data_IF_983595876896
#
_entry.id   IF_983595876896
#
_cell.length_a   1.000
_cell.length_b   1.000
_cell.length_c   1.000
_cell.angle_alpha   90.00
_cell.angle_beta   90.00
_cell.angle_gamma   90.00
#
_symmetry.space_group_name_H-M   'P 1'
#
loop_
_entity.id
_entity.type
_entity.pdbx_description
1 polymer ?
#
# COMPACT_ATOMS: atom_id res chain seq x y z
N UNK A 1 27.40 -4.83 -10.75
CA UNK A 1 25.81 -4.18 -11.89
C UNK A 1 24.72 -3.40 -11.40
N UNK A 2 24.43 -2.48 -11.88
CA UNK A 2 23.37 -1.25 -11.80
C UNK A 2 22.09 -1.42 -11.91
N UNK A 3 21.28 -1.11 -11.27
CA UNK A 3 19.90 -1.29 -11.26
C UNK A 3 19.49 0.01 -10.95
N UNK A 4 17.88 0.71 -12.29
CA UNK A 4 17.32 1.99 -12.01
C UNK A 4 16.18 1.27 -10.97
N UNK A 5 15.89 1.75 -9.82
CA UNK A 5 14.46 1.64 -9.61
C UNK A 5 13.35 2.96 -10.27
N UNK A 6 12.36 2.94 -10.73
CA UNK A 6 11.49 3.93 -11.34
C UNK A 6 10.73 4.17 -9.79
N UNK A 7 11.26 5.17 -8.80
CA UNK A 7 10.39 5.59 -8.15
C UNK A 7 9.33 6.63 -8.27
N UNK A 8 7.99 6.73 -7.65
CA UNK A 8 6.64 7.56 -7.63
C UNK A 8 6.46 8.24 -6.69
N UNK A 9 7.90 8.65 -5.63
CA UNK A 9 7.08 9.03 -4.49
C UNK A 9 7.52 10.98 -4.07
N UNK A 10 6.96 11.27 -4.18
CA UNK A 10 6.84 13.03 -4.28
C UNK A 10 6.45 13.89 -2.69
N UNK A 11 5.61 13.25 -2.47
CA UNK A 11 4.96 13.84 -0.60
C UNK A 11 3.98 12.75 0.21
N UNK A 12 3.84 11.64 -0.52
CA UNK A 12 3.09 10.52 0.04
C UNK A 12 4.32 9.46 0.83
N UNK A 13 4.77 9.24 2.34
CA UNK A 13 5.30 8.92 2.78
C UNK A 13 5.05 7.23 2.34
N UNK A 14 3.85 6.71 2.07
CA UNK A 14 4.13 5.23 1.32
C UNK A 14 4.55 5.57 0.36
N UNK A 15 4.50 6.17 -0.70
CA UNK A 15 5.58 5.44 -1.47
C UNK A 15 7.16 5.67 -1.29
N UNK A 16 7.40 6.57 -0.64
CA UNK A 16 8.71 6.72 -0.22
C UNK A 16 8.83 5.31 0.05
N UNK A 17 8.39 4.31 1.38
CA UNK A 17 8.38 3.26 2.00
C UNK A 17 8.37 1.85 0.78
N UNK A 18 7.98 2.21 -0.66
CA UNK A 18 7.92 1.41 -1.63
C UNK A 18 9.02 1.62 -2.25
N UNK A 19 9.82 2.44 -2.30
CA UNK A 19 11.46 3.02 -2.33
C UNK A 19 12.13 2.38 -2.51
N UNK A 20 12.17 2.95 -0.37
CA UNK A 20 13.24 2.10 0.41
C UNK A 20 13.66 0.77 0.29
N UNK A 21 12.48 -0.16 0.64
CA UNK A 21 12.09 -1.21 0.41
C UNK A 21 12.42 -2.47 -0.63
N UNK A 22 12.09 -1.48 -2.33
CA UNK A 22 12.13 -2.02 -3.13
C UNK A 22 14.00 -1.75 -3.24
N UNK A 23 14.96 -0.47 -3.01
CA UNK A 23 16.39 -0.73 -3.13
C UNK A 23 16.71 -1.45 -2.10
N UNK A 24 16.40 -1.85 -1.20
CA UNK A 24 16.71 -2.77 0.19
C UNK A 24 16.98 -4.16 -0.37
N UNK A 25 15.96 -4.33 -0.88
CA UNK A 25 15.50 -5.88 -1.34
C UNK A 25 16.23 -5.67 -2.68
N UNK A 26 16.50 -5.42 -3.99
CA UNK A 26 17.37 -5.40 -4.63
C UNK A 26 18.80 -5.24 -4.56
N UNK A 27 19.38 -4.15 -3.65
CA UNK A 27 20.71 -4.72 -2.92
C UNK A 27 21.11 -5.84 -2.18
N UNK A 28 20.19 -6.31 -1.34
CA UNK A 28 20.15 -7.23 -0.83
C UNK A 28 20.18 -8.70 -1.24
N UNK A 29 19.74 -8.97 -2.35
CA UNK A 29 19.24 -10.17 -3.29
C UNK A 29 20.34 -10.34 -4.29
N UNK A 30 20.51 -9.18 -4.93
CA UNK A 30 21.23 -9.19 -6.25
C UNK A 30 22.64 -8.59 -6.24
N UNK A 31 23.44 -7.95 -4.68
CA UNK A 31 24.47 -7.34 -4.87
C UNK A 31 24.90 -6.14 -5.35
N UNK A 32 23.49 -5.68 -6.21
CA UNK A 32 23.71 -4.38 -7.11
C UNK A 32 23.81 -3.47 -6.74
N UNK A 33 24.46 -2.05 -7.09
CA UNK A 33 24.08 -0.77 -6.67
C UNK A 33 22.87 -0.30 -7.23
N UNK A 34 21.75 0.33 -6.67
CA UNK A 34 20.80 0.24 -6.80
C UNK A 34 20.52 2.16 -6.83
N UNK A 35 19.79 2.31 -8.02
CA UNK A 35 19.51 4.17 -7.67
C UNK A 35 18.13 4.34 -8.08
N UNK A 36 17.45 5.11 -7.27
CA UNK A 36 15.67 5.90 -7.48
C UNK A 36 16.09 6.75 -8.59
N UNK A 37 15.63 6.29 -9.39
CA UNK A 37 15.08 7.74 -10.76
C UNK A 37 13.60 7.65 -10.67
N UNK A 38 13.36 8.75 -10.72
CA UNK A 38 11.27 9.31 -10.99
C UNK A 38 10.82 8.96 -12.27
N UNK A 39 9.65 8.32 -11.81
CA UNK A 39 9.22 7.83 -12.94
C UNK A 39 8.28 9.02 -13.13
N UNK A 40 7.90 10.16 -12.86
CA UNK A 40 6.87 10.86 -13.14
C UNK A 40 7.51 12.24 -14.54
N UNK A 41 8.88 12.05 -14.66
CA UNK A 41 9.37 12.95 -15.69
C UNK A 41 9.43 11.63 -17.14
N UNK A 42 9.62 12.39 -18.21
CA UNK A 42 10.19 12.21 -19.16
C UNK A 42 11.79 11.90 -19.28
N UNK A 43 12.09 11.32 -19.79
CA UNK A 43 13.90 10.80 -20.28
C UNK A 43 14.04 10.16 -21.87
N UNK A 44 12.92 11.18 -22.48
CA UNK A 44 13.10 10.67 -24.07
C UNK A 44 14.44 12.00 -24.52
N UNK A 45 14.82 12.30 -23.66
CA UNK A 45 16.29 13.27 -24.13
C UNK A 45 17.49 12.86 -23.10
N UNK A 46 17.36 11.85 -22.23
CA UNK A 46 18.02 10.86 -21.84
C UNK A 46 18.32 9.90 -21.68
N UNK A 47 18.03 9.15 -22.89
CA UNK A 47 18.09 7.72 -22.81
C UNK A 47 18.94 7.15 -22.58
N UNK A 48 20.57 7.73 -23.18
CA UNK A 48 21.51 7.33 -22.61
C UNK A 48 22.09 6.75 -20.98
N UNK A 49 21.02 7.65 -19.76
CA UNK A 49 21.22 7.59 -18.70
C UNK A 49 20.15 6.48 -18.46
N UNK A 50 19.11 5.75 -19.23
CA UNK A 50 18.57 5.05 -18.66
C UNK A 50 18.88 3.39 -19.51
N UNK A 51 20.02 3.50 -20.88
CA UNK A 51 20.82 2.46 -21.22
C UNK A 51 21.80 2.48 -20.66
N UNK A 52 22.33 3.08 -19.42
CA UNK A 52 23.67 3.06 -18.97
C UNK A 52 23.75 2.32 -17.42
N UNK A 53 21.95 1.52 -17.47
CA UNK A 53 22.04 0.52 -16.18
C UNK A 53 21.71 -0.57 -16.83
N UNK A 54 22.04 -1.81 -15.77
CA UNK A 54 21.74 -3.20 -16.56
C UNK A 54 20.14 -3.30 -16.61
N UNK A 55 19.67 -2.56 -15.68
CA UNK A 55 17.90 -2.95 -15.22
C UNK A 55 17.51 -1.75 -14.96
N UNK A 56 16.34 -1.78 -15.74
CA UNK A 56 15.50 -0.71 -14.98
C UNK A 56 14.13 -1.48 -14.09
N UNK A 57 13.51 -0.96 -13.23
CA UNK A 57 12.89 -1.70 -12.46
C UNK A 57 11.53 -0.84 -12.17
N UNK A 58 10.60 -0.72 -12.49
CA UNK A 58 9.23 -0.01 -12.25
C UNK A 58 8.96 -0.66 -10.78
N UNK A 59 9.02 -0.36 -9.77
CA UNK A 59 8.82 -1.22 -8.45
C UNK A 59 7.69 -0.87 -7.57
N UNK A 60 6.81 -1.68 -7.40
CA UNK A 60 5.28 -1.03 -6.10
C UNK A 60 4.01 -0.28 -6.90
N UNK A 61 3.61 0.09 -6.22
CA UNK A 61 2.91 1.69 -6.23
C UNK A 61 1.60 0.63 -7.61
N UNK A 62 0.76 2.16 -8.00
CA UNK A 62 -0.60 1.46 -8.81
C UNK A 62 -0.23 1.66 -9.95
N UNK A 63 0.66 0.78 -10.70
CA UNK A 63 1.32 1.41 -11.96
C UNK A 63 -0.11 0.88 -12.96
N UNK A 64 -0.32 -0.64 -12.80
CA UNK A 64 -1.46 -1.06 -13.85
C UNK A 64 -2.76 -0.15 -13.87
N UNK A 65 -3.02 1.24 -14.04
CA UNK A 65 -3.93 2.25 -14.31
C UNK A 65 -4.17 1.96 -15.98
N UNK A 66 -5.52 2.79 -16.05
CA UNK A 66 -6.04 2.85 -17.50
C UNK A 66 -5.41 3.59 -18.44
N UNK A 67 -4.58 4.60 -18.03
CA UNK A 67 -3.60 5.33 -18.91
C UNK A 67 -2.56 5.98 -18.06
N UNK A 68 -2.31 5.57 -17.38
CA UNK A 68 -0.90 6.27 -16.24
C UNK A 68 0.54 6.28 -17.16
N UNK A 69 0.44 5.10 -18.54
CA UNK A 69 1.75 5.78 -19.42
C UNK A 69 0.71 5.99 -20.55
N UNK A 70 0.94 6.97 -21.49
CA UNK A 70 2.17 7.98 -20.88
C UNK A 70 1.90 8.85 -19.93
N UNK A 71 0.77 9.39 -19.03
CA UNK A 71 0.01 10.69 -18.70
C UNK A 71 1.15 10.75 -17.69
N UNK A 72 0.79 10.19 -16.47
CA UNK A 72 1.54 10.22 -15.21
C UNK A 72 3.04 9.25 -15.23
N UNK A 73 3.28 8.48 -15.81
CA UNK A 73 4.68 8.08 -16.08
C UNK A 73 4.94 7.92 -17.51
N UNK A 74 5.65 9.20 -17.76
CA UNK A 74 6.22 10.02 -19.12
C UNK A 74 7.09 8.87 -19.69
N UNK A 75 7.99 8.02 -19.06
CA UNK A 75 9.08 7.96 -18.69
C UNK A 75 9.94 8.20 -20.58
N UNK A 76 9.69 7.08 -21.36
CA UNK A 76 9.96 7.42 -22.91
C UNK A 76 9.02 7.12 -23.93
N UNK A 77 8.77 8.30 -25.25
CA UNK A 77 7.71 8.30 -25.80
C UNK A 77 7.99 6.89 -27.00
N UNK A 78 9.19 6.26 -27.35
CA UNK A 78 9.45 5.53 -27.72
C UNK A 78 10.54 4.06 -27.36
N UNK A 79 9.76 2.92 -26.90
CA UNK A 79 9.85 1.98 -25.70
C UNK A 79 11.31 1.28 -26.59
N UNK A 80 11.08 1.36 -28.17
CA UNK A 80 12.23 0.59 -28.65
C UNK A 80 13.73 1.51 -28.64
N UNK A 81 13.90 2.68 -28.46
CA UNK A 81 14.97 3.60 -28.24
C UNK A 81 15.97 3.05 -26.32
N UNK A 82 15.02 2.05 -25.61
CA UNK A 82 15.41 1.66 -24.70
C UNK A 82 15.69 0.13 -24.50
N UNK A 83 17.72 -0.14 -24.37
CA UNK A 83 18.73 -1.22 -24.56
C UNK A 83 17.93 -2.02 -23.49
N UNK A 84 17.97 -1.13 -22.46
CA UNK A 84 17.82 -1.70 -20.59
C UNK A 84 17.05 -2.47 -20.78
N UNK A 85 16.97 -3.91 -20.43
CA UNK A 85 15.85 -4.79 -19.96
C UNK A 85 14.81 -3.92 -18.98
N UNK A 86 13.73 -3.80 -19.05
CA UNK A 86 12.55 -3.23 -17.70
C UNK A 86 11.59 -3.98 -17.47
N UNK A 87 11.32 -3.85 -15.96
CA UNK A 87 10.88 -5.54 -15.09
C UNK A 87 9.99 -4.29 -14.71
N UNK A 88 8.54 -5.13 -14.16
CA UNK A 88 7.99 -4.44 -12.99
C UNK A 88 8.09 -5.36 -11.54
N UNK A 89 8.07 -5.00 -10.71
CA UNK A 89 8.15 -5.48 -9.68
C UNK A 89 6.90 -4.91 -8.45
N UNK A 90 5.89 -6.24 -7.86
CA UNK A 90 5.10 -5.64 -7.47
C UNK A 90 4.25 -4.75 -7.65
N UNK A 91 4.28 -4.14 -8.51
CA UNK A 91 2.92 -3.87 -9.15
C UNK A 91 1.90 -4.06 -9.33
N UNK A 92 0.64 -2.84 -9.02
CA UNK A 92 -0.81 -3.19 -8.36
C UNK A 92 -1.77 -2.30 -9.24
N UNK A 93 -2.73 -2.86 -9.35
CA UNK A 93 -4.14 -1.99 -10.51
C UNK A 93 -4.69 -1.29 -9.08
N UNK A 94 -5.12 0.05 -9.51
CA UNK A 94 -5.73 0.63 -8.84
C UNK A 94 -7.73 0.63 -9.27
N UNK A 95 -8.42 0.40 -9.30
CA UNK A 95 -10.00 0.75 -9.30
C UNK A 95 -10.65 1.17 -8.02
N UNK A 96 -11.49 1.79 -8.62
CA UNK A 96 -12.42 2.28 -7.22
C UNK A 96 -13.75 1.44 -7.47
N UNK A 97 -14.15 1.07 -5.84
CA UNK A 97 -15.35 0.48 -6.32
C UNK A 97 -16.39 -0.15 -5.44
N UNK A 98 -17.27 -0.75 -5.55
CA UNK A 98 -18.34 -1.21 -5.13
C UNK A 98 -18.49 -2.45 -5.20
N UNK A 99 -17.96 -3.43 -6.30
CA UNK A 99 -18.16 -5.13 -6.29
C UNK A 99 -16.68 -4.81 -7.00
N UNK A 100 -15.13 -5.53 -6.38
CA UNK A 100 -14.04 -5.87 -6.87
C UNK A 100 -14.47 -7.04 -7.50
N UNK A 101 -15.64 -7.45 -7.67
CA UNK A 101 -16.37 -9.27 -8.53
C UNK A 101 -16.33 -8.27 -10.00
N UNK A 102 -16.78 -7.11 -9.85
CA UNK A 102 -17.50 -6.46 -11.44
C UNK A 102 -16.45 -5.92 -11.82
N UNK A 103 -15.62 -4.80 -11.35
CA UNK A 103 -14.47 -3.33 -11.60
C UNK A 103 -13.73 -4.39 -12.58
N UNK A 104 -12.93 -5.46 -12.29
CA UNK A 104 -11.73 -6.11 -13.60
C UNK A 104 -11.89 -6.50 -14.26
N UNK A 105 -13.53 -7.16 -14.13
CA UNK A 105 -14.17 -7.21 -15.87
C UNK A 105 -14.48 -6.65 -16.45
N UNK A 106 -14.52 -5.55 -16.06
CA UNK A 106 -15.31 -4.07 -17.24
C UNK A 106 -13.86 -2.91 -17.03
N UNK A 107 -12.98 -3.60 -16.52
CA UNK A 107 -11.63 -2.59 -16.92
C UNK A 107 -10.71 -3.01 -17.97
N UNK A 108 -10.66 -1.09 -18.68
CA UNK A 108 -10.12 -1.45 -19.98
C UNK A 108 -8.51 -0.76 -19.66
N UNK A 109 -7.28 -0.55 -20.09
CA UNK A 109 -6.46 -0.12 -20.76
C UNK A 109 -6.59 0.22 -21.53
N UNK A 110 -5.98 1.97 -21.85
CA UNK A 110 -5.50 2.26 -22.87
C UNK A 110 -4.81 1.39 -23.74
N UNK A 111 -4.40 1.81 -25.48
CA UNK A 111 -3.79 1.46 -26.21
C UNK A 111 -2.39 1.74 -25.55
N UNK A 112 -2.22 2.50 -25.51
CA UNK A 112 -0.64 2.85 -24.97
C UNK A 112 -0.52 2.31 -23.68
N UNK A 113 -1.47 1.98 -22.35
CA UNK A 113 -0.63 1.21 -21.51
C UNK A 113 -0.94 -0.16 -22.01
N UNK A 114 -1.36 -0.89 -22.62
CA UNK A 114 -1.18 -2.11 -23.20
C UNK A 114 -0.08 -2.18 -24.01
N UNK A 115 0.18 -1.63 -25.22
CA UNK A 115 1.62 -1.50 -25.94
C UNK A 115 2.82 -1.59 -24.53
N UNK A 116 2.79 -0.63 -23.71
CA UNK A 116 3.55 -1.00 -22.34
C UNK A 116 3.59 -2.04 -21.38
N UNK A 117 2.51 -2.22 -21.14
CA UNK A 117 2.31 -3.92 -21.14
C UNK A 117 2.73 -4.95 -22.02
N UNK A 118 2.26 -4.76 -22.69
CA UNK A 118 2.77 -6.15 -23.29
C UNK A 118 4.33 -6.02 -24.20
N UNK A 119 4.69 -4.73 -24.18
CA UNK A 119 6.21 -4.91 -24.41
C UNK A 119 7.08 -6.05 -23.64
N UNK A 120 6.84 -5.38 -22.04
CA UNK A 120 7.35 -5.89 -21.22
C UNK A 120 7.53 -7.48 -20.74
N UNK A 121 5.82 -8.01 -20.77
CA UNK A 121 5.20 -9.02 -20.67
C UNK A 121 5.83 -10.41 -21.66
N UNK A 122 6.32 -9.63 -22.66
CA UNK A 122 6.59 -10.50 -23.86
C UNK A 122 7.93 -10.74 -23.75
N UNK A 123 8.68 -10.30 -22.85
CA UNK A 123 10.32 -10.22 -22.46
C UNK A 123 10.35 -10.92 -21.40
N UNK A 124 8.98 -10.79 -20.38
CA UNK A 124 10.00 -10.97 -18.91
C UNK A 124 8.16 -10.92 -17.94
N UNK A 125 8.42 -11.71 -16.80
CA UNK A 125 7.27 -11.97 -16.36
C UNK A 125 7.12 -10.74 -15.46
N UNK A 126 5.37 -10.47 -15.19
CA UNK A 126 4.92 -9.03 -14.48
C UNK A 126 4.87 -9.42 -13.09
N UNK A 127 5.63 -8.96 -12.20
CA UNK A 127 5.58 -8.74 -10.43
C UNK A 127 4.44 -8.39 -10.14
N UNK A 128 3.37 -9.31 -9.66
CA UNK A 128 1.69 -8.49 -8.99
C UNK A 128 1.79 -8.22 -7.78
N UNK A 129 1.07 -7.14 -7.45
CA UNK A 129 0.78 -6.98 -5.89
C UNK A 129 -0.06 -8.26 -5.31
N UNK A 130 -1.10 -8.24 -6.31
CA UNK A 130 -2.38 -8.64 -6.06
C UNK A 130 -3.35 -9.64 -6.54
N UNK A 131 -3.80 -10.38 -5.83
CA UNK A 131 -4.40 -11.08 -6.87
C UNK A 131 -5.59 -10.20 -8.03
N UNK A 132 -6.31 -9.35 -7.39
CA UNK A 132 -7.14 -8.49 -8.07
C UNK A 132 -6.08 -7.75 -9.62
N UNK A 133 -4.85 -7.32 -9.30
CA UNK A 133 -4.22 -6.90 -10.17
C UNK A 133 -3.70 -8.49 -11.37
N UNK A 134 -3.71 -9.31 -10.75
CA UNK A 134 -3.27 -11.06 -11.79
C UNK A 134 -4.40 -10.91 -12.55
N UNK A 135 -5.74 -10.83 -11.95
CA UNK A 135 -7.17 -11.15 -12.91
C UNK A 135 -7.17 -9.88 -13.92
N UNK A 136 -7.12 -8.90 -13.63
CA UNK A 136 -7.18 -7.31 -14.50
C UNK A 136 -6.18 -7.59 -15.38
N UNK A 137 -5.34 -8.02 -15.63
CA UNK A 137 -4.11 -7.96 -16.53
C UNK A 137 -4.44 -9.72 -17.36
N UNK A 138 -4.89 -10.52 -16.84
CA UNK A 138 -5.12 -11.60 -17.33
C UNK A 138 -6.59 -11.31 -18.25
N UNK A 139 -7.62 -10.72 -17.92
CA UNK A 139 -8.98 -10.13 -18.41
C UNK A 139 -8.05 -9.40 -19.46
N UNK A 140 -7.21 -8.54 -19.45
CA UNK A 140 -6.60 -8.25 -20.75
C UNK A 140 -5.47 -8.81 -22.07
N UNK A 141 -5.48 -9.93 -21.46
CA UNK A 141 -4.94 -11.51 -22.25
C UNK A 141 -3.32 -11.17 -21.96
N UNK A 142 -2.94 -10.39 -20.86
CA UNK A 142 -1.73 -10.94 -20.28
C UNK A 142 -1.64 -12.01 -19.41
N UNK A 143 -0.42 -12.93 -19.59
CA UNK A 143 -0.40 -14.51 -19.33
C UNK A 143 0.98 -14.36 -18.36
N UNK A 144 1.94 -13.86 -18.76
CA UNK A 144 2.86 -13.62 -17.74
C UNK A 144 3.13 -13.13 -16.71
N UNK A 145 2.86 -13.47 -15.71
CA UNK A 145 2.63 -13.06 -14.30
C UNK A 145 2.54 -13.76 -13.50
N UNK A 146 3.61 -13.12 -12.22
CA UNK A 146 3.73 -13.96 -10.96
C UNK A 146 3.35 -12.80 -9.75
N UNK A 147 2.71 -13.14 -8.62
CA UNK A 147 2.44 -12.94 -7.56
C UNK A 147 3.37 -12.65 -6.60
N UNK A 148 4.02 -11.35 -6.83
CA UNK A 148 5.35 -11.02 -6.09
C UNK A 148 5.12 -10.30 -5.21
N UNK A 149 3.59 -9.93 -4.47
CA UNK A 149 3.74 -8.91 -3.07
C UNK A 149 3.79 -7.47 -3.57
N UNK A 150 3.12 -7.14 -2.24
CA UNK A 150 4.13 -5.49 -1.99
C UNK A 150 5.37 -5.58 -1.88
N UNK A 151 6.39 -4.67 -2.23
CA UNK A 151 7.62 -4.60 -1.88
C UNK A 151 7.90 -4.09 -0.07
N UNK A 152 7.03 -3.03 -0.16
CA UNK A 152 6.49 -2.43 1.31
C UNK A 152 5.62 -3.15 2.40
N UNK A 153 5.94 -4.76 1.96
CA UNK A 153 5.83 -6.45 3.13
C UNK A 153 6.68 -6.30 3.61
N UNK A 154 8.18 -6.54 2.96
CA UNK A 154 9.36 -6.76 3.04
C UNK A 154 10.34 -5.90 3.98
N UNK A 155 10.24 -6.20 5.24
CA UNK A 155 10.97 -5.61 6.12
C UNK A 155 12.39 -6.71 6.31
N UNK A 156 13.46 -6.53 5.90
CA UNK A 156 14.43 -7.63 5.95
C UNK A 156 15.14 -7.83 7.03
N UNK A 157 14.78 -6.98 8.17
CA UNK A 157 15.12 -7.07 9.41
C UNK A 157 14.09 -7.96 10.12
N UNK A 158 12.81 -8.29 9.47
CA UNK A 158 11.91 -8.77 10.56
C UNK A 158 11.26 -10.25 9.83
N UNK A 159 11.72 -10.27 8.38
CA UNK A 159 10.88 -11.13 7.53
C UNK A 159 10.80 -12.74 7.77
N UNK A 160 11.96 -13.25 8.28
CA UNK A 160 12.19 -14.59 8.42
C UNK A 160 11.60 -14.87 9.66
N UNK A 161 11.60 -13.95 10.92
CA UNK A 161 10.76 -14.17 11.80
C UNK A 161 9.56 -13.78 11.89
N UNK A 162 8.84 -13.22 10.99
CA UNK A 162 7.95 -12.56 10.99
C UNK A 162 6.55 -13.10 11.39
N UNK A 163 5.70 -12.75 12.71
CA UNK A 163 5.00 -13.75 13.55
C UNK A 163 3.98 -12.63 14.09
N UNK A 164 2.88 -12.57 14.55
CA UNK A 164 1.95 -11.91 15.55
C UNK A 164 3.01 -11.23 16.60
N UNK A 165 3.10 -10.33 17.04
CA UNK A 165 3.90 -9.75 18.11
C UNK A 165 3.12 -10.32 19.50
N UNK A 166 4.65 -10.55 20.12
CA UNK A 166 3.89 -11.28 21.87
C UNK A 166 2.96 -10.43 22.75
N UNK A 167 2.55 -9.27 22.67
CA UNK A 167 2.07 -8.78 23.16
C UNK A 167 0.16 -8.87 22.81
N UNK A 168 0.23 -9.31 22.19
CA UNK A 168 -1.28 -10.11 21.54
C UNK A 168 -1.21 -11.17 22.03
N UNK A 169 -0.91 -11.87 22.93
CA UNK A 169 -0.49 -12.74 23.19
C UNK A 169 -2.29 -13.13 24.94
N UNK A 170 -1.93 -12.08 25.24
CA UNK A 170 -2.97 -11.73 26.24
C UNK A 170 -5.05 -11.75 25.94
N UNK A 171 -4.61 -11.08 24.65
CA UNK A 171 -5.99 -11.44 23.83
C UNK A 171 -6.69 -10.24 23.93
N UNK A 172 -6.70 -9.13 24.63
CA UNK A 172 -7.59 -8.23 24.87
C UNK A 172 -6.61 -6.69 24.66
N UNK A 173 -7.32 -5.61 23.62
CA UNK A 173 -6.75 -4.33 24.02
C UNK A 173 -6.76 -3.66 25.37
N UNK A 174 -6.10 -3.45 25.87
CA UNK A 174 -5.88 -2.73 27.31
C UNK A 174 -5.97 -1.16 26.86
N UNK A 175 -6.68 -0.72 27.83
CA UNK A 175 -7.23 0.68 27.73
C UNK A 175 -5.54 1.73 28.27
N UNK A 176 -4.30 1.16 28.09
CA UNK A 176 -3.22 1.94 28.56
C UNK A 176 -2.58 1.67 27.09
N UNK A 177 -2.77 1.27 26.00
CA UNK A 177 -2.16 1.02 24.67
C UNK A 177 -2.17 2.34 24.12
N UNK A 178 -1.03 2.37 22.83
CA UNK A 178 -1.30 3.28 22.20
C UNK A 178 -1.97 2.89 20.64
N UNK A 179 -2.88 3.58 20.14
CA UNK A 179 -3.62 3.38 19.33
C UNK A 179 -3.44 4.23 17.82
N UNK A 180 -2.79 3.77 16.65
CA UNK A 180 -2.49 4.57 15.66
C UNK A 180 -3.66 4.78 14.49
N UNK A 181 -4.02 5.99 14.36
CA UNK A 181 -4.99 6.15 13.06
C UNK A 181 -4.61 6.91 11.61
N UNK A 182 -5.16 6.51 10.90
CA UNK A 182 -4.34 7.10 9.84
C UNK A 182 -5.21 7.72 8.94
N UNK A 183 -4.99 8.78 8.28
CA UNK A 183 -5.79 10.10 7.80
C UNK A 183 -6.06 9.05 6.29
N UNK A 184 -7.44 9.62 5.77
CA UNK A 184 -7.77 9.08 4.34
C UNK A 184 -7.17 9.92 3.49
N UNK A 185 -7.43 8.98 2.11
CA UNK A 185 -6.09 9.54 0.96
C UNK A 185 -7.57 10.39 -0.02
N UNK A 186 -8.86 10.04 0.71
CA UNK A 186 -10.00 10.89 -0.32
C UNK A 186 -10.57 11.96 0.44
N UNK A 187 -10.90 12.95 -0.26
CA UNK A 187 -11.74 13.66 0.56
C UNK A 187 -12.86 13.60 1.52
N UNK A 188 -13.25 12.81 0.26
CA UNK A 188 -15.02 12.54 0.63
C UNK A 188 -15.37 11.65 2.27
N UNK A 189 -14.14 11.14 2.69
CA UNK A 189 -13.87 9.91 3.66
C UNK A 189 -13.53 11.13 4.95
N UNK A 190 -13.24 12.41 4.90
CA UNK A 190 -12.93 12.87 6.14
C UNK A 190 -13.87 12.89 7.28
N UNK A 191 -15.12 13.29 6.99
CA UNK A 191 -15.97 12.68 8.20
C UNK A 191 -16.14 11.47 8.81
N UNK A 192 -15.57 10.69 7.96
CA UNK A 192 -15.77 8.88 8.53
C UNK A 192 -14.24 8.80 9.71
N UNK A 193 -13.06 10.04 9.27
CA UNK A 193 -12.13 9.82 9.50
C UNK A 193 -12.06 10.30 10.98
N UNK A 194 -12.82 11.32 11.20
CA UNK A 194 -13.32 12.16 12.62
C UNK A 194 -14.35 11.46 13.19
N UNK A 195 -15.33 11.06 12.54
CA UNK A 195 -15.95 10.22 13.23
C UNK A 195 -15.50 8.97 13.72
N UNK A 196 -13.82 8.09 13.31
CA UNK A 196 -13.48 7.17 13.93
C UNK A 196 -12.81 7.32 14.95
N UNK A 197 -11.93 8.87 15.16
CA UNK A 197 -11.41 9.50 16.07
C UNK A 197 -12.58 9.71 17.29
N UNK A 198 -13.64 10.09 16.71
CA UNK A 198 -14.33 10.80 18.17
C UNK A 198 -14.74 9.15 19.13
N UNK A 199 -15.09 8.61 18.13
CA UNK A 199 -15.45 7.07 18.37
C UNK A 199 -14.12 6.07 19.47
N UNK A 200 -12.86 6.32 18.93
CA UNK A 200 -11.94 5.58 19.56
C UNK A 200 -11.39 6.23 20.62
N UNK A 201 -11.27 7.39 20.74
CA UNK A 201 -11.35 8.44 21.75
C UNK A 201 -12.07 7.91 23.25
N UNK A 202 -13.45 7.89 22.62
CA UNK A 202 -14.40 7.91 23.83
C UNK A 202 -14.44 6.26 24.00
N UNK A 203 -14.45 4.83 23.11
CA UNK A 203 -14.02 3.66 23.22
C UNK A 203 -13.18 3.23 24.79
N UNK A 204 -11.84 3.91 24.34
CA UNK A 204 -10.59 3.87 24.96
C UNK A 204 -9.85 4.62 25.46
N UNK A 205 -11.23 5.56 26.55
CA UNK A 205 -10.23 6.62 26.86
C UNK A 205 -9.51 6.93 28.02
N UNK A 206 -8.90 5.52 28.06
CA UNK A 206 -6.90 5.88 29.05
C UNK A 206 -6.25 5.25 28.13
N UNK A 207 -6.24 5.26 26.39
CA UNK A 207 -5.24 4.54 25.52
C UNK A 207 -4.85 6.10 25.11
N UNK A 208 -3.49 6.32 24.49
CA UNK A 208 -2.88 7.28 23.73
C UNK A 208 -3.21 7.03 22.19
N UNK A 209 -3.68 8.33 21.69
CA UNK A 209 -4.25 8.43 20.53
C UNK A 209 -3.61 8.99 19.48
N UNK A 210 -2.91 8.62 18.52
CA UNK A 210 -2.24 9.14 17.36
C UNK A 210 -2.39 8.89 16.17
N UNK A 211 -2.94 10.23 15.91
CA UNK A 211 -3.38 10.69 14.49
C UNK A 211 -1.83 11.10 13.12
N UNK A 212 -2.12 9.84 12.02
CA UNK A 212 -0.93 10.27 11.05
C UNK A 212 -1.40 10.39 10.18
N UNK A 213 -1.08 11.54 9.53
CA UNK A 213 -0.80 12.18 7.87
C UNK A 213 0.10 11.67 7.22
N UNK A 214 -0.29 10.97 6.02
CA UNK A 214 0.74 10.29 5.47
C UNK A 214 1.05 11.51 4.00
N UNK A 215 0.37 12.61 3.51
CA UNK A 215 0.17 13.51 2.54
C UNK A 215 0.78 15.16 2.91
N UNK A 216 0.96 15.29 4.65
CA UNK A 216 0.54 16.30 4.98
C UNK A 216 -0.72 16.72 5.63
N UNK A 217 -0.72 17.70 6.38
CA UNK A 217 -1.50 18.51 6.61
C UNK A 217 -2.38 19.97 6.40
N UNK A 218 -3.84 19.49 5.88
CA UNK A 218 -4.41 21.07 5.26
C UNK A 218 -4.18 21.85 6.77
N UNK A 219 -3.87 23.14 6.35
CA UNK A 219 -5.11 23.91 6.97
C UNK A 219 -5.96 23.88 8.01
N UNK A 220 -6.94 23.33 7.13
CA UNK A 220 -8.12 23.18 7.75
C UNK A 220 -8.35 21.82 8.67
N UNK A 221 -7.66 20.62 8.40
CA UNK A 221 -7.71 20.05 9.13
C UNK A 221 -6.73 19.79 10.39
N UNK A 222 -5.32 20.71 10.17
CA UNK A 222 -4.90 21.27 11.39
C UNK A 222 -5.25 22.00 12.79
N UNK A 223 -6.19 22.83 11.66
CA UNK A 223 -7.12 23.61 12.82
C UNK A 223 -8.12 22.60 13.59
N UNK A 224 -8.94 21.55 12.88
CA UNK A 224 -9.74 20.75 13.75
C UNK A 224 -8.81 19.84 14.63
N UNK A 225 -7.80 19.36 14.28
CA UNK A 225 -6.66 18.40 15.01
C UNK A 225 -6.54 18.73 16.28
N UNK A 226 -6.04 20.29 16.13
CA UNK A 226 -5.66 21.09 17.27
C UNK A 226 -6.76 21.05 17.95
N UNK A 227 -7.76 21.49 17.74
CA UNK A 227 -9.15 21.55 18.65
C UNK A 227 -9.04 20.10 19.00
N UNK A 228 -9.22 19.11 18.54
CA UNK A 228 -9.62 17.87 19.49
C UNK A 228 -8.44 17.27 20.41
N UNK A 229 -7.21 17.65 20.37
CA UNK A 229 -5.91 17.36 21.13
C UNK A 229 -5.80 18.32 22.53
N UNK A 230 -6.93 19.62 21.93
CA UNK A 230 -7.00 20.53 23.40
C UNK A 230 -8.20 20.03 24.20
N UNK A 231 -9.26 19.19 23.35
CA UNK A 231 -10.54 18.51 24.00
C UNK A 231 -9.56 17.03 24.64
N UNK A 232 -8.54 15.86 24.22
CA UNK A 232 -8.34 14.86 24.04
C UNK A 232 -7.09 15.04 25.04
N UNK A 233 -6.98 14.70 26.35
CA UNK A 233 -5.27 15.09 26.60
C UNK A 233 -4.17 13.96 25.86
N UNK A 234 -4.69 13.00 25.83
CA UNK A 234 -4.55 11.58 25.44
C UNK A 234 -4.31 11.70 23.59
N UNK A 235 -4.68 12.91 23.01
CA UNK A 235 -4.61 12.27 21.88
C UNK A 235 -3.22 13.95 21.07
N UNK A 236 -2.18 13.06 20.21
CA UNK A 236 -1.61 13.92 19.56
C UNK A 236 -1.94 13.10 17.60
N UNK A 237 -0.87 14.23 17.17
CA UNK A 237 -0.57 13.89 15.49
C UNK A 237 0.79 13.83 14.95
N UNK A 238 0.68 13.40 14.19
CA UNK A 238 2.17 12.86 13.39
C UNK A 238 1.87 13.45 12.09
N UNK A 239 2.90 14.44 11.19
CA UNK A 239 2.86 14.34 9.62
C UNK A 239 3.78 13.50 9.18
N UNK A 240 3.86 12.38 8.26
CA UNK A 240 4.89 11.53 8.19
C UNK A 240 5.18 11.97 6.31
N UNK A 241 4.77 12.94 6.46
CA UNK A 241 5.12 12.77 4.90
C UNK A 241 6.39 13.57 4.39
N UNK A 242 6.76 13.22 3.10
CA UNK A 242 8.00 13.44 2.79
C UNK A 242 9.23 12.75 3.12
N UNK A 243 8.60 11.38 3.92
CA UNK A 243 10.00 10.48 4.04
C UNK A 243 9.28 9.43 4.23
N UNK A 244 9.88 8.13 4.12
CA UNK A 244 9.80 6.59 4.87
C UNK A 244 9.79 6.73 6.17
N UNK A 245 10.77 7.01 7.02
CA UNK A 245 11.32 7.19 8.78
C UNK A 245 10.31 7.25 9.36
N UNK A 246 9.52 7.96 8.95
CA UNK A 246 8.25 8.76 10.03
C UNK A 246 7.33 7.30 10.46
N UNK A 247 7.37 5.87 9.31
CA UNK A 247 6.57 4.62 9.57
C UNK A 247 7.08 4.34 10.66
N UNK A 248 8.23 4.48 11.66
CA UNK A 248 9.20 4.16 12.78
C UNK A 248 8.04 4.43 13.88
N UNK A 249 7.22 5.33 13.68
CA UNK A 249 6.39 5.77 14.69
C UNK A 249 5.16 4.96 15.20
N UNK A 250 4.81 4.22 14.08
CA UNK A 250 3.75 3.11 14.18
C UNK A 250 4.14 1.87 14.79
N UNK A 251 5.64 1.60 15.65
CA UNK A 251 6.22 0.85 15.84
C UNK A 251 5.84 0.60 17.62
N UNK A 252 5.26 1.91 17.76
CA UNK A 252 4.84 2.14 19.29
C UNK A 252 3.49 1.96 19.35
N UNK A 253 2.37 1.43 18.29
CA UNK A 253 0.85 1.29 18.45
C UNK A 253 0.72 -0.27 18.20
N UNK A 254 -0.31 -0.39 19.33
CA UNK A 254 -0.78 -1.69 19.97
C UNK A 254 -1.51 -1.89 18.76
N UNK A 255 -2.62 -1.05 18.32
CA UNK A 255 -3.12 -1.58 17.02
C UNK A 255 -3.34 -0.35 15.87
N UNK A 256 -3.33 -0.55 15.33
CA UNK A 256 -3.69 0.51 13.97
C UNK A 256 -5.01 0.33 13.19
N UNK A 257 -5.60 1.39 12.94
CA UNK A 257 -6.77 1.46 12.19
C UNK A 257 -7.22 2.73 11.45
N UNK A 258 -7.85 2.33 10.36
CA UNK A 258 -7.93 3.72 9.44
C UNK A 258 -7.71 3.14 7.58
N UNK A 259 -7.32 4.88 6.62
CA UNK A 259 -7.57 4.37 5.73
C UNK A 259 -6.11 4.45 4.50
N UNK A 260 -5.07 4.33 4.91
CA UNK A 260 -3.74 4.13 4.36
C UNK A 260 -3.26 2.78 4.35
N UNK A 261 -3.17 2.41 2.65
CA UNK A 261 -2.58 0.94 2.72
C UNK A 261 -1.51 0.69 2.89
N UNK A 262 -0.62 1.58 2.42
CA UNK A 262 0.87 1.60 3.40
C UNK A 262 0.70 1.84 4.76
N UNK A 263 0.34 2.17 5.58
CA UNK A 263 0.27 2.48 6.85
C UNK A 263 -0.51 0.52 7.56
N UNK A 264 -0.98 0.43 6.99
CA UNK A 264 -1.53 -1.43 7.53
C UNK A 264 -0.76 -2.36 6.49
N UNK A 265 0.17 -2.05 5.77
CA UNK A 265 1.22 -3.06 5.26
C UNK A 265 2.36 -3.05 6.03
N UNK A 266 2.68 -1.67 6.37
CA UNK A 266 3.83 -1.55 7.20
C UNK A 266 3.87 -2.26 8.51
N UNK A 267 2.65 -1.63 9.50
CA UNK A 267 1.81 -2.41 10.66
C UNK A 267 1.95 -3.64 10.51
N UNK A 268 1.69 -4.48 9.29
CA UNK A 268 1.53 -6.19 9.22
C UNK A 268 3.16 -6.12 8.59
N UNK A 269 3.94 -6.13 8.32
CA UNK A 269 5.72 -5.46 7.98
C UNK A 269 6.22 -6.05 9.39
N UNK A 270 5.95 -5.43 10.65
CA UNK A 270 6.39 -5.46 11.81
C UNK A 270 5.79 -6.43 12.65
N UNK A 271 4.61 -7.20 12.64
CA UNK A 271 3.98 -8.33 13.16
C UNK A 271 2.70 -7.87 13.84
N UNK A 272 2.44 -6.18 13.78
CA UNK A 272 1.03 -5.55 14.13
C UNK A 272 -0.11 -5.83 13.81
N UNK A 273 -1.07 -6.26 14.83
CA UNK A 273 -2.36 -5.90 14.33
C UNK A 273 -2.71 -4.24 13.17
N UNK A 274 -3.67 -4.53 12.18
CA UNK A 274 -3.73 -3.64 11.15
C UNK A 274 -5.74 -3.85 10.96
N UNK A 275 -5.72 -2.61 11.31
CA UNK A 275 -7.32 -2.54 10.59
C UNK A 275 -7.37 -1.81 9.31
N UNK A 276 -7.30 -1.90 8.08
CA UNK A 276 -7.94 -0.93 7.41
C UNK A 276 -9.24 -0.86 6.49
N UNK A 277 -9.51 0.69 6.45
CA UNK A 277 -10.81 0.90 6.07
C UNK A 277 -10.77 1.15 4.54
N UNK A 278 -11.37 0.46 3.58
CA UNK A 278 -11.00 0.62 2.34
C UNK A 278 -11.28 1.23 1.51
N UNK A 279 -10.49 2.38 0.85
CA UNK A 279 -11.12 3.60 0.05
C UNK A 279 -11.04 3.50 -1.65
N UNK A 280 -10.11 2.24 -1.98
CA UNK A 280 -10.22 1.10 -3.35
C UNK A 280 -9.78 0.31 -3.22
N UNK A 281 -10.11 -0.22 -4.77
CA UNK A 281 -9.32 -2.15 -4.75
C UNK A 281 -7.80 -2.16 -4.12
N UNK A 282 -7.22 -1.28 -4.26
CA UNK A 282 -5.82 -1.50 -3.34
C UNK A 282 -5.74 -2.20 -2.07
N UNK A 283 -6.55 -1.67 -1.12
CA UNK A 283 -6.54 -2.17 0.17
C UNK A 283 -7.21 -3.96 0.08
N UNK A 284 -8.63 -3.87 -1.12
CA UNK A 284 -9.09 -4.54 -0.51
C UNK A 284 -8.52 -6.07 -1.67
N UNK A 285 -7.27 -5.62 -2.59
CA UNK A 285 -6.73 -6.45 -2.81
C UNK A 285 -5.62 -6.72 -2.06
N UNK A 286 -4.94 -6.24 -1.03
CA UNK A 286 -3.58 -6.48 -0.11
C UNK A 286 -4.60 -7.28 0.60
N UNK A 287 -5.83 -6.98 1.45
CA UNK A 287 -6.11 -7.82 2.43
C UNK A 287 -6.62 -9.49 1.97
N UNK A 288 -7.22 -9.32 0.83
CA UNK A 288 -7.51 -10.28 -0.09
C UNK A 288 -6.46 -11.37 -0.18
N UNK A 289 -5.04 -10.71 -0.70
CA UNK A 289 -4.03 -11.65 -0.62
C UNK A 289 -3.82 -11.89 -0.14
N UNK A 290 -3.57 -11.78 1.69
CA UNK A 290 -3.58 -12.27 2.96
C UNK A 290 -4.79 -13.02 3.68
N UNK A 291 -5.60 -12.85 3.16
CA UNK A 291 -6.82 -13.38 4.01
C UNK A 291 -7.39 -13.09 5.05
N UNK A 292 -7.07 -11.30 5.26
CA UNK A 292 -7.61 -10.33 5.99
C UNK A 292 -9.12 -9.83 5.42
N UNK A 293 -10.20 -9.92 6.28
CA UNK A 293 -11.32 -9.76 5.99
C UNK A 293 -11.22 -8.03 5.90
N UNK A 294 -12.57 -7.78 4.76
CA UNK A 294 -11.91 -6.19 4.44
C UNK A 294 -13.42 -5.49 5.19
N UNK A 295 -13.06 -3.97 5.29
CA UNK A 295 -13.76 -3.01 5.55
C UNK A 295 -13.86 -1.73 4.75
N UNK A 296 -14.96 -2.23 3.84
CA UNK A 296 -15.48 -0.93 2.75
C UNK A 296 -15.94 -0.12 3.33
N UNK A 297 -15.78 0.91 2.73
CA UNK A 297 -16.23 1.87 3.02
C UNK A 297 -17.15 3.29 2.18
N UNK A 298 -16.62 2.72 0.94
CA UNK A 298 -17.06 3.47 -0.50
C UNK A 298 -17.64 2.65 -1.54
N UNK A 299 -19.00 3.33 -2.15
CA UNK A 299 -19.72 2.92 -3.19
C UNK A 299 -19.45 3.70 -4.14
N UNK A 300 -18.76 3.57 -5.23
CA UNK A 300 -18.96 4.03 -6.79
C UNK A 300 -20.15 4.05 -7.47
N UNK A 301 -20.94 5.35 -7.63
CA UNK A 301 -21.83 5.14 -8.35
C UNK A 301 -21.05 5.68 -9.52
N UNK A 302 -21.52 5.47 -10.89
CA UNK A 302 -21.18 5.44 -12.36
C UNK A 302 -20.39 6.39 -12.15
N UNK A 303 -19.79 8.03 -12.21
CA UNK A 303 -19.00 9.82 -11.88
C UNK A 303 -18.70 9.98 -10.09
N UNK A 304 -19.91 9.52 -9.52
CA UNK A 304 -19.80 9.78 -8.26
C UNK A 304 -19.04 8.83 -6.91
N UNK A 305 -17.67 9.20 -6.11
CA UNK A 305 -17.69 8.08 -5.16
C UNK A 305 -18.05 8.59 -4.07
N UNK A 306 -18.70 8.38 -3.64
CA UNK A 306 -20.35 8.56 -2.28
C UNK A 306 -19.51 7.27 -1.11
N UNK A 307 -20.19 7.86 0.53
CA UNK A 307 -19.85 6.94 1.27
C UNK A 307 -21.32 5.76 1.30
N UNK A 308 -20.41 4.83 1.53
CA UNK A 308 -21.55 3.75 1.23
C UNK A 308 -22.52 3.26 2.82
N UNK A 309 -21.97 3.74 3.76
CA UNK A 309 -22.63 3.87 5.59
C UNK A 309 -22.53 4.91 6.00
N UNK A 310 -23.43 5.54 6.84
CA UNK A 310 -22.93 6.25 8.04
C UNK A 310 -21.75 6.12 9.09
N UNK A 311 -21.81 7.20 9.40
CA UNK A 311 -20.50 7.19 10.54
C UNK A 311 -20.79 5.97 11.40
N UNK A 312 -22.35 6.30 11.94
CA UNK A 312 -22.40 5.07 13.24
C UNK A 312 -22.70 3.92 12.62
N UNK A 313 -22.59 3.60 11.55
CA UNK A 313 -22.28 1.91 10.88
C UNK A 313 -21.19 1.49 11.19
N UNK A 314 -20.55 2.31 10.29
CA UNK A 314 -18.73 1.96 10.50
C UNK A 314 -18.21 1.94 11.72
N UNK A 315 -18.70 2.99 12.60
CA UNK A 315 -18.47 2.50 14.08
C UNK A 315 -18.32 1.23 14.51
N UNK A 316 -20.06 0.60 14.28
CA UNK A 316 -20.59 -0.45 14.81
C UNK A 316 -19.58 -1.49 13.74
N UNK A 317 -19.08 -1.70 12.75
CA UNK A 317 -18.92 -2.42 12.05
C UNK A 317 -17.26 -2.82 12.48
N UNK A 318 -16.71 -1.75 12.40
CA UNK A 318 -15.36 -1.40 13.12
C UNK A 318 -14.97 -2.28 14.46
N UNK A 319 -16.29 -1.82 15.47
CA UNK A 319 -16.28 -2.79 16.60
C UNK A 319 -16.67 -4.17 17.01
N UNK A 320 -17.47 -4.33 15.90
CA UNK A 320 -18.00 -5.53 15.79
C UNK A 320 -16.49 -6.44 15.37
N UNK A 321 -15.78 -6.37 14.28
CA UNK A 321 -14.62 -6.33 13.72
C UNK A 321 -13.28 -6.66 14.74
N UNK A 322 -12.91 -5.74 15.48
CA UNK A 322 -12.67 -5.70 17.05
C UNK A 322 -12.60 -7.14 17.74
N UNK A 323 -13.72 -7.25 18.13
CA UNK A 323 -14.53 -8.06 19.10
C UNK A 323 -13.70 -9.09 18.27
N UNK A 324 -14.11 -9.81 16.77
CA UNK A 324 -14.08 -10.72 16.68
C UNK A 324 -12.65 -11.21 16.42
N UNK A 325 -11.57 -10.19 15.89
CA UNK A 325 -10.02 -10.81 15.75
C UNK A 325 -9.59 -11.23 17.10
N UNK A 326 -10.02 -10.16 18.37
CA UNK A 326 -9.53 -10.42 19.38
C UNK A 326 -10.02 -12.09 19.91
N UNK A 327 -11.44 -12.54 20.06
CA UNK A 327 -12.53 -13.46 20.19
C UNK A 327 -11.56 -14.82 19.46
N UNK A 328 -11.04 -14.83 17.83
CA UNK A 328 -10.48 -15.69 17.22
C UNK A 328 -8.81 -15.52 17.77
N UNK A 329 -8.33 -15.08 18.77
CA UNK A 329 -7.17 -14.82 18.99
C UNK A 329 -6.17 -14.21 17.61
N UNK A 330 -6.59 -13.52 17.46
CA UNK A 330 -6.09 -12.63 15.65
C UNK A 330 -5.41 -13.90 14.67
N UNK A 331 -6.35 -14.98 14.85
CA UNK A 331 -6.05 -15.76 13.43
C UNK A 331 -5.78 -15.19 12.44
N UNK A 332 -6.49 -14.40 11.83
CA UNK A 332 -6.39 -14.33 10.16
C UNK A 332 -4.88 -13.58 10.06
N UNK A 333 -4.39 -12.60 11.05
CA UNK A 333 -3.41 -11.87 11.06
C UNK A 333 -1.88 -13.06 11.37
N UNK A 334 -2.09 -14.02 11.84
CA UNK A 334 -1.44 -15.66 12.11
C UNK A 334 -0.81 -15.85 10.49
N UNK A 335 -2.52 -15.84 10.14
CA UNK A 335 -2.25 -16.69 8.69
C UNK A 335 -1.85 -15.67 7.81
N UNK A 336 -1.89 -14.28 8.08
CA UNK A 336 -1.55 -13.51 6.98
C UNK A 336 0.39 -13.53 6.96
N UNK A 337 0.64 -13.37 8.13
CA UNK A 337 2.33 -13.26 8.67
C UNK A 337 2.98 -14.74 8.11
N UNK A 338 2.27 -15.56 8.00
CA UNK A 338 3.31 -16.56 6.94
C UNK A 338 2.65 -16.85 5.33
N UNK A 339 1.16 -16.26 5.28
CA UNK A 339 1.57 -15.54 4.02
C UNK A 339 2.64 -14.78 2.87
N UNK A 340 2.71 -13.79 3.77
CA UNK A 340 3.97 -12.87 3.41
C UNK A 340 5.02 -13.19 3.87
N UNK A 341 5.50 -14.24 4.07
CA UNK A 341 6.75 -14.88 4.35
C UNK A 341 6.86 -15.71 3.14
N UNK A 342 5.71 -16.68 2.68
CA UNK A 342 5.63 -17.35 1.24
C UNK A 342 5.61 -16.41 0.10
N UNK A 343 5.21 -15.16 -0.01
CA UNK A 343 5.32 -14.18 -0.75
C UNK A 343 6.71 -13.75 -1.17
N UNK A 344 6.94 -13.60 -0.32
CA UNK A 344 8.87 -13.34 0.06
C UNK A 344 9.84 -13.98 -0.87
N UNK A 345 9.18 -15.72 -0.54
CA UNK A 345 10.14 -16.32 -1.27
C UNK A 345 9.96 -16.52 -2.95
N UNK A 346 8.59 -16.03 -3.51
CA UNK A 346 8.68 -15.83 -4.79
C UNK A 346 8.88 -14.34 -5.19
N UNK A 347 9.14 -13.86 -4.37
CA UNK A 347 9.70 -12.17 -4.67
C UNK A 347 11.07 -12.55 -4.85
N UNK A 348 11.91 -13.18 -4.01
CA UNK A 348 13.67 -13.26 -3.64
C UNK A 348 13.77 -14.09 -4.80
N UNK A 349 13.19 -15.24 -5.32
CA UNK A 349 13.66 -15.61 -6.46
C UNK A 349 13.12 -15.21 -7.88
N UNK A 350 11.82 -14.17 -7.85
CA UNK A 350 11.66 -13.52 -8.74
C UNK A 350 12.59 -12.52 -8.97
N UNK A 351 13.40 -12.03 -8.00
CA UNK A 351 14.49 -10.32 -7.97
C UNK A 351 15.83 -11.06 -8.46
N UNK A 352 16.30 -12.28 -7.73
CA UNK A 352 17.36 -13.30 -7.88
C UNK A 352 17.19 -13.74 -9.88
N UNK A 353 15.84 -13.88 -10.14
CA UNK A 353 15.87 -14.15 -11.58
C UNK A 353 15.61 -13.32 -12.97
N UNK A 354 16.18 -11.68 -12.31
CA UNK A 354 16.38 -10.84 -13.32
C UNK A 354 17.95 -10.52 -13.61
N UNK A 355 19.07 -11.25 -12.84
CA UNK A 355 20.18 -11.64 -13.12
C UNK A 355 20.23 -12.53 -14.36
#
# INVERSE_FOLDING_TARGET
MRIAVMGGALVNSGDFLIEQRSKELMEAITDAKVDILKRNISYDDKVDVLNGYDMIVFAGGPIFQQDIYPKRIPFVRKLSKINTPIRIFGGGWKGYNISHRVMYKKYKFTKEMMSFINNISKQYPLGCRDWYTMRTLQKSNVKNLIMTGCPAWYDLSKIDSLKLDKKYNDGTISDSVTIGISDPALPCNKPYFYGLVNFIVRKYHNANIKLFFHRGISKEDLAKVKLLCKKYSKLAYVDLSGSAEGFKQYNQCFLHIGFRVHAHIYNLSQGNVSVLINEDARGIGVNHALGIENIDCLLKNSKVIKPSVSNQILETIVLDYLRYIEKSGYMQYRRAYKQIREYFNVAKSFIAGMI
#
